data_IF_088391802433
#
_entry.id   IF_088391802433
#
_cell.length_a   1.000
_cell.length_b   1.000
_cell.length_c   1.000
_cell.angle_alpha   90.00
_cell.angle_beta   90.00
_cell.angle_gamma   90.00
#
_symmetry.space_group_name_H-M   'P 1'
#
loop_
_entity.id
_entity.type
_entity.pdbx_description
1 polymer ?
#
# COMPACT_ATOMS: atom_id res chain seq x y z
N UNK A 1 -4.34 3.31 -13.48
CA UNK A 1 -4.88 4.31 -12.77
C UNK A 1 -3.97 5.18 -14.16
N UNK A 2 -5.37 6.10 -14.81
CA UNK A 2 -4.81 6.65 -15.71
C UNK A 2 -4.30 8.05 -15.76
N UNK A 3 -4.43 8.75 -14.61
CA UNK A 3 -3.91 10.12 -13.85
C UNK A 3 -2.75 9.97 -13.68
N UNK A 4 -2.59 9.18 -12.61
CA UNK A 4 -1.19 8.67 -11.82
C UNK A 4 -0.93 7.66 -11.50
N UNK A 5 0.44 7.05 -11.21
CA UNK A 5 0.23 5.64 -11.01
C UNK A 5 0.29 5.89 -9.57
N UNK A 6 0.74 4.45 -8.77
CA UNK A 6 0.27 4.60 -7.30
C UNK A 6 1.73 4.22 -6.64
N UNK A 7 2.72 4.46 -7.35
CA UNK A 7 4.11 4.65 -6.66
C UNK A 7 4.31 6.26 -6.64
N UNK A 8 3.89 7.14 -7.57
CA UNK A 8 4.05 8.50 -7.11
C UNK A 8 2.63 8.67 -6.09
N UNK A 9 1.39 8.31 -6.83
CA UNK A 9 0.53 8.88 -5.33
C UNK A 9 1.21 8.27 -3.66
N UNK A 10 1.35 7.12 -3.43
CA UNK A 10 2.16 7.03 -2.42
C UNK A 10 3.56 8.04 -1.97
N UNK A 11 4.30 8.12 -3.28
CA UNK A 11 4.82 9.36 -2.43
C UNK A 11 4.78 10.29 -1.83
N UNK A 12 3.16 11.03 -2.99
CA UNK A 12 2.71 12.24 -2.23
C UNK A 12 2.16 11.59 -1.14
N UNK A 13 1.78 10.34 -0.59
CA UNK A 13 0.91 10.44 0.51
C UNK A 13 2.22 10.91 2.14
N UNK A 14 3.12 9.76 1.63
CA UNK A 14 4.09 9.89 2.44
C UNK A 14 4.69 11.27 2.76
N UNK A 15 5.28 12.53 1.98
CA UNK A 15 5.31 13.89 2.04
C UNK A 15 4.19 14.37 2.87
N UNK A 16 2.99 14.27 2.78
CA UNK A 16 2.16 14.86 3.56
C UNK A 16 1.73 13.96 4.61
N UNK A 17 2.06 13.15 4.65
CA UNK A 17 2.13 11.96 6.56
C UNK A 17 3.13 12.87 7.08
N UNK A 18 4.52 13.20 6.99
CA UNK A 18 5.17 13.96 7.79
C UNK A 18 4.84 15.32 8.56
N UNK A 19 3.61 16.13 7.42
CA UNK A 19 2.94 17.20 8.17
C UNK A 19 1.89 17.28 8.94
N UNK A 20 1.49 16.04 9.02
CA UNK A 20 0.39 15.53 10.01
C UNK A 20 0.86 14.87 11.24
N UNK A 21 2.15 14.28 11.11
CA UNK A 21 2.40 13.60 11.95
C UNK A 21 1.98 11.80 11.67
N UNK A 22 1.18 11.38 10.96
CA UNK A 22 0.68 10.22 11.20
C UNK A 22 1.51 9.19 10.32
N UNK A 23 1.27 7.86 10.23
CA UNK A 23 1.38 7.03 9.26
C UNK A 23 0.31 6.30 8.85
N UNK A 24 -0.20 6.28 7.75
CA UNK A 24 -1.40 5.48 7.18
C UNK A 24 -0.78 4.26 6.43
N UNK A 25 -1.76 3.11 6.75
CA UNK A 25 -1.09 1.83 5.71
C UNK A 25 -1.87 2.33 4.36
N UNK A 26 -0.88 1.65 3.21
CA UNK A 26 -1.39 1.47 2.07
C UNK A 26 -0.75 -0.19 1.44
N UNK A 27 -1.52 -0.57 1.20
CA UNK A 27 -1.69 -1.89 0.80
C UNK A 27 -2.14 -1.49 -1.20
N UNK A 28 -0.67 -2.26 -1.57
CA UNK A 28 -0.49 -1.99 -3.12
C UNK A 28 -1.50 -3.43 -2.93
N UNK A 29 -2.00 -3.09 -4.87
CA UNK A 29 -2.93 -4.09 -5.29
C UNK A 29 -1.99 -4.49 -6.92
N UNK A 30 -0.90 -4.99 -6.82
CA UNK A 30 0.03 -5.48 -8.22
C UNK A 30 -0.58 -6.74 -8.74
N UNK A 31 -0.14 -6.53 -10.33
CA UNK A 31 0.17 -7.82 -11.33
C UNK A 31 1.14 -8.80 -11.22
N UNK A 32 2.17 -7.78 -10.29
CA UNK A 32 3.47 -8.79 -10.18
C UNK A 32 4.08 -7.88 -8.89
N UNK A 33 4.75 -9.14 -8.31
CA UNK A 33 5.87 -8.69 -7.12
C UNK A 33 7.13 -8.21 -7.44
N UNK A 34 7.30 -7.20 -8.68
CA UNK A 34 8.84 -6.79 -8.76
C UNK A 34 9.03 -5.70 -7.73
N UNK A 35 10.40 -5.87 -7.92
CA UNK A 35 11.45 -5.31 -6.95
C UNK A 35 11.41 -3.86 -6.87
N UNK A 36 10.53 -3.21 -7.21
CA UNK A 36 10.46 -1.69 -7.92
C UNK A 36 9.01 -1.62 -6.36
N UNK A 37 8.25 -3.01 -5.98
CA UNK A 37 7.22 -2.52 -5.02
C UNK A 37 7.56 -2.45 -3.77
N UNK A 38 8.68 -3.18 -3.52
CA UNK A 38 9.63 -3.02 -1.65
C UNK A 38 10.12 -1.63 -1.78
N UNK A 39 10.41 -0.82 -2.46
CA UNK A 39 10.94 0.50 -2.92
C UNK A 39 9.93 1.67 -2.32
N UNK A 40 8.64 1.45 -2.47
CA UNK A 40 8.22 2.94 -2.80
C UNK A 40 6.85 3.39 -1.69
N UNK A 41 7.64 2.48 0.11
CA UNK A 41 6.64 2.76 1.08
C UNK A 41 5.73 2.43 1.40
N UNK A 42 4.90 1.83 0.39
CA UNK A 42 3.63 0.81 1.00
C UNK A 42 3.68 -0.44 1.61
N UNK A 43 3.01 -0.68 2.48
CA UNK A 43 2.95 -1.28 3.84
C UNK A 43 3.13 -2.73 3.65
N UNK A 44 2.28 -2.99 2.29
CA UNK A 44 1.83 -4.46 2.13
C UNK A 44 1.39 -4.40 0.91
N UNK A 45 1.37 -5.95 0.51
CA UNK A 45 0.56 -6.19 -1.44
C UNK A 45 0.24 -7.00 -1.55
N UNK A 46 -0.98 -6.88 -2.44
CA UNK A 46 -1.53 -8.16 -2.72
C UNK A 46 -2.21 -8.11 -4.29
N UNK A 47 -1.48 -9.40 -4.36
CA UNK A 47 -1.56 -9.55 -5.78
C UNK A 47 -3.09 -10.00 -6.73
N UNK A 48 -3.01 -9.06 -7.82
CA UNK A 48 -3.98 -9.12 -8.92
C UNK A 48 -4.43 -11.08 -8.75
N UNK A 49 -5.84 -11.39 -9.27
CA UNK A 49 -6.77 -10.78 -9.02
C UNK A 49 -6.89 -10.42 -7.75
N UNK A 50 -7.62 -9.20 -6.73
CA UNK A 50 -7.96 -8.65 -5.93
C UNK A 50 -9.03 -10.10 -5.19
N UNK A 51 -8.96 -11.08 -4.11
CA UNK A 51 -9.33 -11.87 -3.66
C UNK A 51 -9.74 -11.32 -1.91
N UNK A 52 -11.48 -11.85 -1.44
CA UNK A 52 -11.78 -11.04 0.04
C UNK A 52 -10.59 -11.98 0.87
N UNK A 53 -10.43 -12.88 0.68
CA UNK A 53 -9.22 -13.50 2.21
C UNK A 53 -8.07 -12.59 2.09
N UNK A 54 -7.92 -12.54 0.49
CA UNK A 54 -6.32 -11.91 0.46
C UNK A 54 -6.81 -10.51 1.35
N UNK A 55 -7.90 -9.62 1.09
CA UNK A 55 -8.46 -8.32 1.97
C UNK A 55 -8.12 -8.42 3.27
N UNK A 56 -8.83 -9.16 3.76
CA UNK A 56 -9.13 -9.61 5.04
C UNK A 56 -8.06 -9.66 5.65
N UNK A 57 -7.26 -10.33 5.16
CA UNK A 57 -5.83 -10.51 5.68
C UNK A 57 -5.14 -9.78 6.05
N UNK A 58 -4.66 -8.49 4.95
CA UNK A 58 -4.00 -7.18 4.58
C UNK A 58 -4.63 -6.47 5.54
N UNK A 59 -5.59 -6.25 6.00
CA UNK A 59 -6.50 -5.82 7.17
C UNK A 59 -6.55 -6.14 8.63
N UNK A 60 -6.52 -7.32 8.80
CA UNK A 60 -6.15 -7.91 9.78
C UNK A 60 -4.54 -7.91 10.55
N UNK A 61 -3.81 -7.84 9.55
CA UNK A 61 -2.08 -7.79 9.72
C UNK A 61 -2.09 -6.61 10.44
N UNK A 62 -2.67 -5.11 9.91
CA UNK A 62 -2.55 -4.07 10.27
C UNK A 62 -3.11 -3.95 11.80
N UNK A 63 -4.47 -4.90 11.95
CA UNK A 63 -5.05 -4.51 13.04
C UNK A 63 -4.22 -5.12 14.63
N UNK A 64 -4.25 -5.93 13.78
CA UNK A 64 -3.29 -7.13 15.05
C UNK A 64 -1.77 -6.09 15.18
N UNK A 65 -1.20 -5.24 14.95
CA UNK A 65 -0.01 -4.55 15.41
C UNK A 65 -0.66 -3.28 16.45
N UNK A 66 -1.12 -2.81 16.77
CA UNK A 66 -1.79 -2.15 17.64
C UNK A 66 -1.63 -2.67 18.96
#
# INVERSE_FOLDING_TARGET
MPVMNGFEATRQIREMEKSYGVHIPIIALTADVDSSTTVTGMDFHIEKPLGKENLLEAVRYFNSKE
#
